data_IF_631841601733
#
_entry.id   IF_631841601733
#
_cell.length_a   1.000
_cell.length_b   1.000
_cell.length_c   1.000
_cell.angle_alpha   90.00
_cell.angle_beta   90.00
_cell.angle_gamma   90.00
#
_symmetry.space_group_name_H-M   'P 1'
#
loop_
_entity.id
_entity.type
_entity.pdbx_description
1 polymer ?
#
# COMPACT_ATOMS: atom_id res chain seq x y z
N UNK A 1 -24.47 42.94 -38.28
CA UNK A 1 -25.47 41.76 -37.53
C UNK A 1 -24.16 40.77 -37.09
N UNK A 2 -23.38 41.04 -35.99
CA UNK A 2 -21.62 40.39 -35.33
C UNK A 2 -21.62 39.95 -34.27
N UNK A 3 -21.68 38.71 -33.83
CA UNK A 3 -21.57 38.10 -32.58
C UNK A 3 -20.81 36.92 -32.58
N UNK A 4 -19.58 36.64 -33.39
CA UNK A 4 -18.38 35.84 -34.09
C UNK A 4 -17.23 36.23 -33.12
N UNK A 5 -16.92 37.27 -32.91
CA UNK A 5 -15.42 37.54 -32.76
C UNK A 5 -14.95 37.75 -31.17
N UNK A 6 -16.31 37.63 -30.31
CA UNK A 6 -15.93 37.26 -28.36
C UNK A 6 -16.21 35.57 -28.59
N UNK A 7 -16.16 35.00 -28.90
CA UNK A 7 -16.70 33.74 -28.66
C UNK A 7 -15.16 32.56 -28.77
N UNK A 8 -14.91 33.01 -29.90
CA UNK A 8 -13.18 32.56 -30.05
C UNK A 8 -12.57 32.70 -29.29
N UNK A 9 -11.98 33.41 -28.22
CA UNK A 9 -11.52 33.85 -27.08
C UNK A 9 -11.81 32.68 -26.14
N UNK A 10 -13.04 33.14 -25.71
CA UNK A 10 -14.05 32.11 -24.78
C UNK A 10 -13.89 30.79 -24.82
N UNK A 11 -13.88 30.02 -26.52
CA UNK A 11 -13.76 28.54 -26.49
C UNK A 11 -12.08 28.02 -26.27
N UNK A 12 -10.97 29.36 -26.31
CA UNK A 12 -9.76 28.60 -26.52
C UNK A 12 -9.38 28.89 -24.94
N UNK A 13 -10.04 29.72 -24.08
CA UNK A 13 -9.99 29.78 -22.59
C UNK A 13 -10.35 28.23 -21.61
N UNK A 14 -11.79 28.13 -22.21
CA UNK A 14 -12.37 26.58 -21.35
C UNK A 14 -12.17 25.53 -21.77
N UNK A 15 -11.28 25.08 -23.35
CA UNK A 15 -9.99 24.40 -23.90
C UNK A 15 -8.93 24.66 -23.05
N UNK A 16 -8.30 25.30 -22.89
CA UNK A 16 -7.33 25.68 -21.96
C UNK A 16 -7.24 25.40 -20.30
N UNK A 17 -8.49 25.66 -19.77
CA UNK A 17 -8.75 25.07 -18.81
C UNK A 17 -9.19 23.63 -18.75
N UNK A 18 -10.09 22.99 -19.48
CA UNK A 18 -10.08 21.35 -19.16
C UNK A 18 -8.96 21.01 -19.95
N UNK A 19 -7.81 21.52 -20.06
CA UNK A 19 -6.38 20.73 -20.35
C UNK A 19 -5.53 20.58 -19.00
N UNK A 20 -5.76 22.27 -18.33
CA UNK A 20 -4.91 22.55 -17.27
C UNK A 20 -5.57 20.94 -15.99
N UNK A 21 -7.03 20.81 -16.28
CA UNK A 21 -7.68 20.10 -15.37
C UNK A 21 -7.39 18.68 -15.64
N UNK A 22 -7.31 18.30 -16.82
CA UNK A 22 -6.38 16.81 -17.67
C UNK A 22 -5.35 16.87 -16.91
N UNK A 23 -4.47 17.56 -16.63
CA UNK A 23 -3.03 17.59 -16.81
C UNK A 23 -3.24 17.41 -15.35
N UNK A 24 -3.78 17.55 -13.74
CA UNK A 24 -3.90 17.75 -12.97
C UNK A 24 -4.05 16.00 -12.43
N UNK A 25 -4.81 15.08 -12.98
CA UNK A 25 -4.87 13.83 -13.08
C UNK A 25 -3.68 12.26 -12.64
N UNK A 26 -2.59 13.17 -12.62
CA UNK A 26 -1.52 12.58 -12.43
C UNK A 26 -1.27 12.37 -10.65
N UNK A 27 -2.40 11.36 -10.12
CA UNK A 27 -1.74 10.68 -9.42
C UNK A 27 -0.66 10.44 -8.93
N UNK A 28 0.69 10.54 -8.77
CA UNK A 28 1.98 9.91 -8.18
C UNK A 28 2.05 9.08 -7.05
N UNK A 29 2.43 7.79 -7.41
CA UNK A 29 2.71 6.77 -5.92
C UNK A 29 3.88 7.29 -5.38
N UNK A 30 3.63 7.78 -4.00
CA UNK A 30 4.23 8.36 -2.98
C UNK A 30 4.45 7.32 -2.17
N UNK A 31 5.60 6.02 -1.88
CA UNK A 31 5.39 5.44 -0.22
C UNK A 31 6.16 5.89 0.36
N UNK A 32 5.43 5.85 1.93
CA UNK A 32 6.35 6.24 2.98
C UNK A 32 7.03 5.13 2.95
N UNK A 33 8.80 5.41 3.33
CA UNK A 33 9.43 4.25 3.78
C UNK A 33 8.67 3.74 4.84
N UNK A 34 9.19 2.01 5.18
CA UNK A 34 8.54 1.45 6.02
C UNK A 34 8.77 2.09 7.61
N UNK A 35 10.39 2.47 7.56
CA UNK A 35 11.21 3.15 9.38
C UNK A 35 10.65 4.12 9.29
N UNK A 36 9.90 4.56 8.47
CA UNK A 36 8.97 5.96 8.77
C UNK A 36 7.60 6.27 9.56
N UNK A 37 7.20 4.83 9.32
CA UNK A 37 5.23 4.56 9.95
C UNK A 37 5.92 3.89 11.66
N UNK A 38 5.33 4.26 12.47
CA UNK A 38 5.22 3.58 13.83
C UNK A 38 4.81 2.84 14.16
N UNK A 39 4.28 1.82 13.19
CA UNK A 39 3.94 0.43 13.59
C UNK A 39 4.45 -0.60 14.47
N UNK A 40 5.86 -0.62 14.40
CA UNK A 40 7.06 -1.54 15.29
C UNK A 40 6.74 -0.93 17.00
N UNK A 41 6.17 0.05 17.09
CA UNK A 41 5.79 0.64 18.44
C UNK A 41 5.23 -0.47 19.03
N UNK A 42 3.98 -1.23 18.60
CA UNK A 42 3.50 -1.83 18.60
C UNK A 42 3.11 -3.32 18.33
N UNK A 43 5.04 -3.71 18.57
CA UNK A 43 5.25 -4.99 18.25
C UNK A 43 5.37 -6.09 19.41
N UNK A 44 4.65 -7.02 19.15
CA UNK A 44 5.31 -8.05 20.50
C UNK A 44 6.33 -9.17 20.51
N UNK A 45 6.83 -9.35 21.29
CA UNK A 45 8.29 -10.27 20.90
C UNK A 45 7.90 -11.28 22.43
N UNK A 46 7.93 -12.32 21.63
CA UNK A 46 8.16 -13.99 22.43
C UNK A 46 9.28 -14.76 22.33
N UNK A 47 10.12 -15.11 23.21
CA UNK A 47 11.10 -16.13 22.84
C UNK A 47 10.40 -17.27 23.74
N UNK A 48 11.07 -18.91 22.75
CA UNK A 48 10.94 -20.02 23.41
C UNK A 48 12.11 -20.83 22.77
N UNK A 49 12.46 -21.37 23.85
CA UNK A 49 13.65 -21.32 23.58
C UNK A 49 15.49 -20.95 23.06
N UNK A 50 15.58 -20.63 22.31
CA UNK A 50 16.75 -19.71 21.81
C UNK A 50 16.23 -19.05 20.53
N UNK A 51 14.98 -19.48 20.07
CA UNK A 51 14.01 -18.78 19.29
C UNK A 51 13.23 -17.74 19.81
N UNK A 52 13.45 -16.53 19.04
CA UNK A 52 12.71 -15.23 19.52
C UNK A 52 12.28 -14.45 18.20
N UNK A 53 10.87 -14.18 18.16
CA UNK A 53 9.51 -14.01 17.25
C UNK A 53 9.75 -12.41 17.65
N UNK A 54 9.26 -11.35 17.21
CA UNK A 54 8.91 -10.32 17.18
C UNK A 54 7.94 -10.08 16.13
N UNK A 55 6.64 -10.05 16.33
CA UNK A 55 5.74 -9.19 15.53
C UNK A 55 5.22 -8.50 15.50
N UNK A 56 4.60 -7.42 14.61
CA UNK A 56 3.81 -6.71 14.36
C UNK A 56 2.88 -6.30 13.16
N UNK A 57 1.70 -5.52 13.36
CA UNK A 57 0.61 -5.67 12.50
C UNK A 57 0.22 -3.93 12.19
N UNK A 58 0.34 -3.82 11.26
CA UNK A 58 0.24 -2.35 10.24
C UNK A 58 -1.60 -2.22 10.22
N UNK A 59 -1.41 -0.89 10.85
CA UNK A 59 -3.14 -0.31 10.60
C UNK A 59 -3.38 -0.16 9.29
N UNK A 60 -4.81 0.18 9.03
CA UNK A 60 -5.34 0.51 7.15
C UNK A 60 -4.76 1.35 6.86
N UNK A 61 -4.60 2.72 7.78
CA UNK A 61 -3.67 3.83 7.80
C UNK A 61 -2.35 3.29 7.17
N UNK A 62 -1.55 2.89 7.98
CA UNK A 62 -0.30 2.24 8.07
C UNK A 62 -0.03 1.35 6.79
N UNK A 63 -0.83 1.16 6.39
CA UNK A 63 -0.69 -0.06 5.35
C UNK A 63 -0.92 0.60 3.95
N UNK A 64 -1.69 2.09 4.19
CA UNK A 64 -1.59 2.79 2.62
C UNK A 64 -0.74 3.55 2.35
N UNK A 65 -0.22 3.58 3.78
CA UNK A 65 0.76 4.63 3.78
C UNK A 65 2.29 4.42 3.14
N UNK A 66 2.55 2.66 3.37
CA UNK A 66 3.61 2.01 3.29
C UNK A 66 3.64 1.80 1.65
N UNK A 67 2.20 1.00 1.35
CA UNK A 67 1.98 0.16 0.01
C UNK A 67 1.42 1.24 -0.81
N UNK A 68 0.90 2.16 -0.26
CA UNK A 68 -0.41 3.46 -1.86
C UNK A 68 -1.27 2.71 -1.83
N UNK A 69 -1.72 1.39 -0.92
CA UNK A 69 -2.58 0.87 -1.40
C UNK A 69 -4.18 0.50 -0.32
N UNK A 70 -5.19 0.65 -0.55
CA UNK A 70 -6.23 0.34 1.22
C UNK A 70 -6.36 -1.24 1.06
N UNK A 71 -4.96 -1.82 1.66
CA UNK A 71 -5.04 -3.45 1.45
C UNK A 71 -6.11 -3.80 2.91
N UNK A 72 -6.39 -2.90 3.67
CA UNK A 72 -6.99 -3.33 4.98
C UNK A 72 -8.78 -3.39 4.18
N UNK A 73 -9.12 -2.39 3.43
CA UNK A 73 -10.15 -2.44 2.82
C UNK A 73 -10.56 -3.88 2.34
N UNK A 74 -9.63 -4.70 1.74
CA UNK A 74 -9.48 -5.47 1.04
C UNK A 74 -9.47 -6.76 1.60
N UNK A 75 -9.63 -6.92 2.60
CA UNK A 75 -9.14 -8.15 4.04
C UNK A 75 -8.26 -8.40 3.81
N UNK A 76 -7.37 -7.42 3.55
CA UNK A 76 -5.30 -8.52 3.27
C UNK A 76 -4.78 -7.01 4.80
N UNK A 77 -4.57 -8.00 5.18
CA UNK A 77 -3.50 -7.86 6.70
C UNK A 77 -2.21 -7.62 6.70
N UNK A 78 -1.30 -6.90 6.52
CA UNK A 78 0.56 -7.11 6.51
C UNK A 78 0.43 -7.30 8.01
N UNK A 79 1.29 -8.16 7.71
CA UNK A 79 2.09 -8.55 8.90
C UNK A 79 3.43 -8.68 8.90
N UNK A 80 4.48 -7.66 9.88
CA UNK A 80 5.61 -8.09 9.85
C UNK A 80 6.09 -8.52 10.83
N UNK A 81 7.05 -9.24 10.79
CA UNK A 81 8.03 -10.24 11.16
C UNK A 81 9.54 -10.46 11.22
N UNK A 82 9.98 -10.52 12.53
CA UNK A 82 11.24 -10.79 12.99
C UNK A 82 11.46 -11.77 13.72
N UNK A 83 12.61 -12.96 13.22
CA UNK A 83 12.74 -14.25 13.78
C UNK A 83 14.50 -14.29 13.42
N UNK A 84 14.48 -14.50 15.08
CA UNK A 84 16.21 -14.81 15.27
C UNK A 84 16.61 -15.70 15.98
N UNK A 85 16.99 -16.69 15.32
CA UNK A 85 17.53 -18.16 15.73
C UNK A 85 18.79 -18.34 16.67
N UNK A 86 18.77 -18.70 17.88
CA UNK A 86 20.16 -18.40 18.67
C UNK A 86 20.28 -19.92 18.94
N UNK A 87 20.37 -20.90 17.89
CA UNK A 87 20.08 -22.30 18.15
C UNK A 87 20.84 -22.71 17.07
N UNK A 88 21.96 -24.11 17.50
CA UNK A 88 22.42 -24.61 16.25
C UNK A 88 21.88 -25.46 15.77
N UNK A 89 20.32 -25.89 15.62
CA UNK A 89 19.51 -26.26 14.97
C UNK A 89 18.35 -25.48 14.07
N UNK A 90 18.70 -25.82 12.55
CA UNK A 90 17.82 -24.98 11.33
C UNK A 90 16.29 -25.16 11.82
N UNK A 91 15.81 -23.67 11.27
CA UNK A 91 14.73 -23.50 11.51
C UNK A 91 14.20 -23.03 10.12
N UNK A 92 13.25 -23.26 9.70
CA UNK A 92 12.15 -22.76 8.32
C UNK A 92 10.80 -22.38 8.56
N UNK A 93 10.43 -21.00 8.32
CA UNK A 93 9.31 -20.61 8.35
C UNK A 93 8.40 -21.17 7.14
N UNK A 94 7.49 -21.79 7.12
CA UNK A 94 6.20 -21.91 6.39
C UNK A 94 5.05 -20.93 6.38
N UNK A 95 5.50 -19.93 5.98
CA UNK A 95 4.16 -18.67 5.56
C UNK A 95 2.66 -19.37 5.72
N UNK A 96 2.52 -19.94 4.62
CA UNK A 96 0.80 -20.67 4.31
C UNK A 96 0.45 -21.20 5.42
N UNK A 97 1.57 -22.15 6.33
CA UNK A 97 0.47 -22.71 7.86
C UNK A 97 0.40 -21.66 8.51
N UNK A 98 0.82 -20.37 8.46
CA UNK A 98 0.40 -19.39 9.81
C UNK A 98 -0.87 -19.08 10.01
N UNK A 99 -1.36 -19.06 8.66
CA UNK A 99 -3.07 -18.38 8.46
C UNK A 99 -3.61 -19.21 7.04
N UNK A 100 -4.95 -19.60 7.12
CA UNK A 100 -5.78 -20.61 6.60
C UNK A 100 -5.90 -19.35 5.30
N UNK A 101 -6.14 -18.46 5.48
CA UNK A 101 -6.36 -16.99 4.70
C UNK A 101 -4.83 -16.73 3.99
N UNK A 102 -3.98 -16.78 4.08
CA UNK A 102 -2.46 -16.56 4.14
C UNK A 102 -2.63 -16.12 2.55
N UNK A 103 -1.83 -14.88 1.92
CA UNK A 103 -1.84 -14.40 0.54
C UNK A 103 -0.57 -13.98 0.24
N UNK A 104 -0.12 -14.59 -0.37
CA UNK A 104 1.68 -13.87 -0.86
C UNK A 104 1.34 -12.72 -1.05
N UNK A 105 3.19 -12.03 -1.33
CA UNK A 105 3.33 -10.75 -1.54
C UNK A 105 2.54 -10.61 -3.31
N UNK A 106 3.23 -11.29 -3.89
CA UNK A 106 2.93 -11.48 -5.35
C UNK A 106 1.58 -11.78 -5.85
N UNK A 107 0.51 -12.44 -4.93
CA UNK A 107 -1.40 -12.61 -4.87
C UNK A 107 -1.06 -11.47 -5.00
N UNK A 108 -1.03 -10.56 -3.45
CA UNK A 108 -1.36 -9.70 -3.30
C UNK A 108 -1.18 -8.04 -3.88
N UNK A 109 -0.28 -8.12 -4.64
CA UNK A 109 0.07 -7.73 -6.00
C UNK A 109 -0.86 -7.39 -6.53
N UNK A 110 -0.66 -8.78 -7.16
CA UNK A 110 -1.70 -8.88 -8.39
C UNK A 110 -3.06 -8.68 -8.08
N UNK A 111 -3.74 -8.85 -7.03
CA UNK A 111 -4.91 -8.87 -6.50
C UNK A 111 -5.37 -7.08 -6.75
N UNK A 112 -4.10 -6.14 -6.82
CA UNK A 112 -4.00 -4.77 -5.97
C UNK A 112 -3.43 -4.01 -7.75
N UNK A 113 -3.31 -5.04 -8.36
CA UNK A 113 -2.24 -4.04 -9.26
C UNK A 113 -3.06 -3.28 -10.95
N UNK A 114 -4.59 -3.56 -10.46
CA UNK A 114 -5.35 -3.13 -11.60
C UNK A 114 -5.72 -2.40 -10.89
N UNK A 115 -7.19 -1.55 -11.00
CA UNK A 115 -8.27 -0.70 -10.92
C UNK A 115 -9.58 -1.48 -11.52
N UNK A 116 -9.42 -2.17 -10.63
CA UNK A 116 -10.75 -3.03 -10.91
C UNK A 116 -11.96 -2.48 -10.14
N UNK A 117 -12.79 -1.33 -10.76
CA UNK A 117 -13.84 -1.02 -10.13
C UNK A 117 -14.71 -2.18 -10.05
N UNK A 118 -15.27 -2.33 -9.12
CA UNK A 118 -16.74 -3.27 -9.04
C UNK A 118 -17.20 -2.24 -8.77
#
# INVERSE_FOLDING_TARGET
MMRKIDTFPRVAVLLALLIIMLLSACKTYKPIPMDQVPFLQRAQTNTVGGLTVTAAVLTHEESEQIFGRPLGEKGIQPVWLEIVNNEDIPYALVSRYLDPTYFSASETARMNSVSKKM
#
